data_IF_709035868951
#
_entry.id   IF_709035868951
#
_cell.length_a   1.000
_cell.length_b   1.000
_cell.length_c   1.000
_cell.angle_alpha   90.00
_cell.angle_beta   90.00
_cell.angle_gamma   90.00
#
_symmetry.space_group_name_H-M   'P 1'
#
loop_
_entity.id
_entity.type
_entity.pdbx_description
1 polymer ?
#
# COMPACT_ATOMS: atom_id res chain seq x y z
N UNK A 1 -22.60 42.28 -17.57
CA UNK A 1 -21.60 42.61 -17.06
C UNK A 1 -21.54 42.01 -15.61
N UNK A 2 -20.40 40.61 -15.20
CA UNK A 2 -20.77 39.72 -13.95
C UNK A 2 -19.43 40.17 -13.50
N UNK A 3 -19.30 40.74 -12.46
CA UNK A 3 -17.95 40.57 -11.58
C UNK A 3 -17.22 38.96 -11.02
N UNK A 4 -16.02 39.71 -11.24
CA UNK A 4 -14.99 38.08 -11.37
C UNK A 4 -14.36 38.14 -9.95
N UNK A 5 -14.97 38.07 -8.94
CA UNK A 5 -13.89 38.63 -7.70
C UNK A 5 -14.22 37.07 -6.92
N UNK A 6 -13.60 36.34 -6.32
CA UNK A 6 -13.30 35.32 -5.40
C UNK A 6 -14.47 34.50 -5.15
N UNK A 7 -13.85 33.22 -6.11
CA UNK A 7 -14.24 32.25 -5.47
C UNK A 7 -12.92 31.50 -4.82
N UNK A 8 -13.15 31.70 -3.42
CA UNK A 8 -11.94 30.54 -2.98
C UNK A 8 -12.81 29.64 -2.76
N UNK A 9 -12.54 28.52 -3.25
CA UNK A 9 -12.61 26.89 -3.07
C UNK A 9 -11.79 26.42 -2.09
N UNK A 10 -12.38 26.93 -0.76
CA UNK A 10 -11.21 25.88 -0.02
C UNK A 10 -12.27 24.57 0.28
N UNK A 11 -11.29 23.58 -0.40
CA UNK A 11 -12.46 22.49 -0.69
C UNK A 11 -12.02 21.70 0.57
N UNK A 12 -12.75 21.68 1.47
CA UNK A 12 -13.15 21.01 2.87
C UNK A 12 -13.25 19.54 1.86
N UNK A 13 -12.08 18.55 1.74
CA UNK A 13 -12.47 17.20 1.30
C UNK A 13 -12.72 16.61 2.57
N UNK A 14 -14.09 16.01 2.88
CA UNK A 14 -14.41 14.72 4.28
C UNK A 14 -13.48 13.84 4.02
N UNK A 15 -12.02 13.97 3.77
CA UNK A 15 -11.52 12.87 3.79
C UNK A 15 -9.88 13.68 3.99
N UNK A 16 -9.80 14.42 5.31
CA UNK A 16 -8.57 15.67 5.59
C UNK A 16 -6.83 14.89 4.93
N UNK A 17 -6.72 13.26 3.92
CA UNK A 17 -5.56 13.10 3.35
C UNK A 17 -5.39 13.03 2.40
N UNK A 18 -6.65 13.21 1.67
CA UNK A 18 -7.29 13.95 0.12
C UNK A 18 -6.16 15.09 0.05
N UNK A 19 -6.27 16.12 0.78
CA UNK A 19 -5.09 17.81 0.52
C UNK A 19 -3.89 17.38 -0.15
N UNK A 20 -3.40 16.56 0.87
CA UNK A 20 -1.57 16.25 0.24
C UNK A 20 -1.62 15.83 -1.00
N UNK A 21 -2.24 15.08 -1.89
CA UNK A 21 -2.62 14.75 -3.29
C UNK A 21 -2.93 15.98 -4.03
N UNK A 22 -2.95 17.50 -3.26
CA UNK A 22 -3.87 18.22 -4.33
C UNK A 22 -2.32 19.15 -4.09
N UNK A 23 -2.01 19.64 -2.74
CA UNK A 23 -0.70 20.51 -2.22
C UNK A 23 0.39 19.88 -2.11
N UNK A 24 1.09 20.60 -2.48
CA UNK A 24 3.09 20.71 -2.32
C UNK A 24 3.68 20.43 -1.05
N UNK A 25 4.50 20.07 -0.42
CA UNK A 25 5.21 20.10 1.03
C UNK A 25 4.58 21.59 1.62
N UNK A 26 4.68 22.92 0.63
CA UNK A 26 4.49 24.10 1.00
C UNK A 26 2.73 24.73 1.44
N UNK A 27 2.05 23.77 0.80
CA UNK A 27 0.66 23.56 0.87
C UNK A 27 0.02 24.57 -0.24
N UNK A 28 1.08 24.38 -1.42
CA UNK A 28 0.78 25.43 -2.73
C UNK A 28 -0.01 24.07 -3.48
N UNK A 29 -1.41 24.42 -4.13
CA UNK A 29 -1.99 23.78 -5.23
C UNK A 29 -1.15 23.52 -6.01
N UNK A 30 -0.74 22.23 -6.22
CA UNK A 30 -0.28 21.33 -7.79
C UNK A 30 -0.73 21.24 -8.47
N UNK A 31 -2.03 20.66 -8.14
CA UNK A 31 -3.64 19.95 -8.99
C UNK A 31 -5.21 20.14 -8.47
N UNK A 32 -5.74 20.65 -9.88
CA UNK A 32 -7.47 20.41 -9.08
C UNK A 32 -7.82 19.32 -9.29
N UNK A 33 -9.26 18.95 -8.16
CA UNK A 33 -9.72 17.55 -8.28
C UNK A 33 -9.86 17.13 -9.49
N UNK A 34 -10.59 18.05 -10.36
CA UNK A 34 -11.04 17.71 -11.59
C UNK A 34 -9.66 17.07 -12.72
N UNK A 35 -8.67 17.65 -12.49
CA UNK A 35 -7.61 17.74 -13.01
C UNK A 35 -7.18 16.06 -13.15
N UNK A 36 -6.82 15.67 -11.72
CA UNK A 36 -6.16 14.47 -11.00
C UNK A 36 -7.64 13.52 -11.18
N UNK A 37 -8.64 13.37 -11.52
CA UNK A 37 -9.39 12.42 -11.43
C UNK A 37 -9.61 11.81 -13.41
N UNK A 38 -9.20 12.99 -13.87
CA UNK A 38 -8.89 12.87 -15.08
C UNK A 38 -7.56 11.56 -15.77
N UNK A 39 -6.38 12.16 -15.16
CA UNK A 39 -4.84 11.66 -14.89
C UNK A 39 -5.46 10.25 -14.13
N UNK A 40 -6.23 10.31 -13.29
CA UNK A 40 -6.25 8.84 -12.56
C UNK A 40 -7.27 7.82 -13.70
N UNK A 41 -7.84 8.59 -14.21
CA UNK A 41 -8.90 7.87 -15.81
C UNK A 41 -7.70 7.43 -16.82
N UNK A 42 -7.15 8.04 -16.58
CA UNK A 42 -6.11 8.37 -17.99
C UNK A 42 -4.65 8.65 -17.78
N UNK A 43 -3.98 7.81 -17.54
CA UNK A 43 -2.46 7.71 -16.77
C UNK A 43 -1.98 8.40 -17.78
N UNK A 44 -0.46 9.65 -17.77
CA UNK A 44 0.34 9.96 -18.46
C UNK A 44 1.48 8.99 -19.22
N UNK A 45 1.03 9.18 -20.44
CA UNK A 45 2.10 7.65 -20.71
C UNK A 45 3.70 7.90 -20.47
N UNK A 46 3.87 8.78 -19.94
CA UNK A 46 5.48 9.21 -19.43
C UNK A 46 5.78 9.29 -17.89
N UNK A 47 5.52 7.53 -17.19
CA UNK A 47 5.79 7.34 -15.83
C UNK A 47 7.00 7.55 -15.59
N UNK A 48 7.37 8.01 -14.32
CA UNK A 48 8.94 8.14 -14.05
C UNK A 48 9.33 6.50 -13.54
N UNK A 49 10.71 6.02 -14.25
CA UNK A 49 10.53 4.55 -13.35
C UNK A 49 11.02 3.97 -12.48
N UNK A 50 11.90 5.42 -11.95
CA UNK A 50 12.72 5.84 -10.35
C UNK A 50 11.42 5.61 -9.46
N UNK A 51 10.35 6.45 -9.65
CA UNK A 51 9.54 6.63 -8.38
C UNK A 51 8.59 5.15 -9.06
N UNK A 52 8.76 4.46 -10.09
CA UNK A 52 7.44 3.40 -9.98
C UNK A 52 8.26 2.48 -9.65
N UNK A 53 9.22 2.13 -9.90
CA UNK A 53 9.97 1.39 -9.00
C UNK A 53 10.00 0.95 -7.43
N UNK A 54 10.27 2.67 -6.82
CA UNK A 54 10.49 2.78 -5.87
C UNK A 54 8.49 2.38 -4.66
N UNK A 55 7.46 2.41 -5.41
CA UNK A 55 6.65 1.93 -5.70
C UNK A 55 6.20 0.74 -5.26
N UNK A 56 6.92 -0.11 -6.66
CA UNK A 56 6.42 -1.62 -6.69
C UNK A 56 7.40 -2.19 -5.88
N UNK A 57 9.22 -1.76 -5.39
CA UNK A 57 9.56 -2.35 -4.72
C UNK A 57 8.88 -1.96 -2.85
N UNK A 58 8.44 -1.16 -2.72
CA UNK A 58 7.54 -0.98 -1.34
C UNK A 58 6.64 -1.89 -0.83
N UNK A 59 5.65 -1.91 -2.01
CA UNK A 59 4.79 -3.11 -2.01
C UNK A 59 5.51 -4.66 -1.71
N UNK A 60 6.29 -4.84 -2.69
CA UNK A 60 7.08 -6.10 -2.76
C UNK A 60 7.48 -6.44 -1.36
N UNK A 61 8.20 -5.08 -0.76
CA UNK A 61 9.01 -5.73 0.66
C UNK A 61 7.90 -5.60 1.40
N UNK A 62 6.63 -5.30 1.47
CA UNK A 62 5.99 -5.02 2.47
C UNK A 62 5.38 -6.79 2.99
N UNK A 63 4.90 -7.46 1.21
CA UNK A 63 4.65 -8.80 0.89
C UNK A 63 5.74 -9.68 1.37
N UNK A 64 7.09 -9.39 1.30
CA UNK A 64 8.09 -10.05 1.65
C UNK A 64 8.25 -10.21 3.17
N UNK A 65 8.66 -9.41 3.79
CA UNK A 65 8.22 -8.62 4.74
C UNK A 65 7.31 -9.67 6.00
N UNK A 66 6.16 -9.63 5.42
CA UNK A 66 5.22 -10.41 6.07
C UNK A 66 5.09 -11.93 5.67
N UNK A 67 5.19 -12.73 4.52
CA UNK A 67 6.20 -14.13 4.57
C UNK A 67 7.18 -14.21 5.83
N UNK A 68 8.02 -13.40 5.57
CA UNK A 68 9.60 -14.03 6.30
C UNK A 68 9.29 -13.88 7.40
N UNK A 69 8.33 -13.09 8.11
CA UNK A 69 7.82 -12.67 9.46
C UNK A 69 6.60 -14.14 9.83
N UNK A 70 6.31 -14.14 9.27
CA UNK A 70 4.78 -15.11 9.74
C UNK A 70 5.07 -16.52 10.13
N UNK A 71 6.13 -17.01 9.57
CA UNK A 71 6.81 -17.99 9.95
C UNK A 71 7.32 -18.08 11.66
N UNK A 72 7.85 -17.38 11.90
CA UNK A 72 7.84 -16.90 13.32
C UNK A 72 7.55 -16.12 14.62
N UNK A 73 5.98 -15.53 14.00
CA UNK A 73 5.14 -14.94 14.57
C UNK A 73 4.73 -15.87 15.95
N UNK A 74 5.10 -15.17 16.76
CA UNK A 74 4.88 -15.33 18.53
C UNK A 74 6.31 -16.27 19.33
N UNK A 75 6.95 -15.96 18.59
CA UNK A 75 8.79 -16.82 18.96
C UNK A 75 9.38 -16.25 19.94
N UNK A 76 9.57 -16.50 20.65
CA UNK A 76 10.69 -15.70 21.75
C UNK A 76 12.08 -15.00 20.86
N UNK A 77 12.37 -14.30 21.51
CA UNK A 77 13.73 -13.95 20.96
C UNK A 77 15.35 -14.66 21.12
N UNK A 78 15.29 -15.80 21.99
CA UNK A 78 16.50 -16.76 22.02
C UNK A 78 15.84 -17.85 20.54
N UNK A 79 14.27 -18.03 20.39
CA UNK A 79 14.29 -18.76 19.34
C UNK A 79 14.64 -18.39 18.22
N UNK A 80 14.78 -16.91 18.30
CA UNK A 80 15.16 -16.10 16.55
C UNK A 80 16.82 -16.40 16.73
N UNK A 81 17.31 -16.18 17.71
CA UNK A 81 18.92 -16.47 17.59
C UNK A 81 19.42 -17.61 17.55
N UNK A 82 18.77 -18.83 17.84
CA UNK A 82 18.97 -19.89 17.70
C UNK A 82 18.75 -20.30 15.78
N UNK A 83 17.65 -20.00 15.67
CA UNK A 83 16.80 -20.22 14.01
C UNK A 83 16.57 -18.78 13.91
N UNK A 84 17.74 -18.61 12.89
CA UNK A 84 17.77 -16.91 12.25
C UNK A 84 16.86 -17.78 10.58
N UNK A 85 15.79 -16.90 10.77
CA UNK A 85 14.80 -16.47 9.17
C UNK A 85 16.03 -16.38 8.24
N UNK A 86 16.59 -17.32 7.17
CA UNK A 86 17.32 -16.77 5.78
C UNK A 86 16.27 -17.00 4.44
N UNK A 87 15.36 -17.92 4.36
CA UNK A 87 14.67 -18.35 3.54
C UNK A 87 13.28 -17.81 3.63
N UNK A 88 12.42 -18.29 2.44
CA UNK A 88 11.10 -18.13 2.60
C UNK A 88 10.63 -19.55 2.95
N UNK A 89 9.85 -19.44 4.41
CA UNK A 89 9.94 -20.60 5.07
C UNK A 89 8.02 -21.52 5.03
N UNK A 90 7.73 -21.98 5.00
CA UNK A 90 6.88 -22.74 5.57
C UNK A 90 6.00 -22.81 6.71
N UNK A 91 5.01 -22.89 7.28
CA UNK A 91 5.00 -23.45 8.85
C UNK A 91 4.59 -22.38 9.92
N UNK A 92 5.42 -22.08 10.76
CA UNK A 92 4.83 -21.04 11.93
C UNK A 92 3.46 -21.42 12.84
N UNK A 93 2.92 -20.31 13.38
CA UNK A 93 2.15 -20.50 13.83
C UNK A 93 0.38 -20.61 13.37
N UNK A 94 0.75 -20.44 12.20
CA UNK A 94 -0.60 -20.06 11.24
C UNK A 94 -0.51 -21.51 10.07
N UNK A 95 0.79 -22.31 10.41
CA UNK A 95 0.51 -23.78 9.14
C UNK A 95 0.78 -22.65 7.76
N UNK A 96 1.30 -22.02 7.27
CA UNK A 96 1.25 -21.18 6.29
C UNK A 96 2.18 -21.82 5.02
N UNK A 97 1.94 -22.01 3.97
CA UNK A 97 2.86 -22.74 2.85
C UNK A 97 3.90 -21.64 2.53
N UNK A 98 5.08 -22.05 1.88
CA UNK A 98 5.98 -21.28 1.45
C UNK A 98 5.82 -20.01 0.98
N UNK A 99 6.22 -18.85 1.08
CA UNK A 99 5.75 -17.82 0.50
C UNK A 99 4.51 -16.91 0.65
N UNK A 100 3.69 -17.85 1.24
CA UNK A 100 2.23 -17.23 1.50
C UNK A 100 2.24 -16.21 2.44
N UNK A 101 1.66 -14.98 1.94
CA UNK A 101 1.51 -14.05 2.63
C UNK A 101 0.49 -13.89 3.88
N UNK A 102 0.28 -12.91 4.55
CA UNK A 102 -1.25 -13.08 5.77
C UNK A 102 -2.33 -12.45 4.97
N UNK A 103 -2.83 -12.82 4.21
CA UNK A 103 -4.24 -12.50 3.63
C UNK A 103 -5.11 -12.93 5.06
N UNK A 104 -5.69 -11.44 5.55
CA UNK A 104 -6.98 -11.61 6.05
C UNK A 104 -8.31 -12.06 5.10
N UNK A 105 -8.09 -12.08 4.11
CA UNK A 105 -9.10 -12.85 2.81
C UNK A 105 -8.52 -14.47 2.93
N UNK A 106 -8.71 -15.49 3.66
CA UNK A 106 -9.18 -16.79 3.10
C UNK A 106 -10.28 -16.70 2.42
N UNK A 107 -9.79 -17.15 1.23
CA UNK A 107 -11.02 -18.15 0.08
C UNK A 107 -11.52 -19.47 1.10
N UNK A 108 -12.57 -19.29 1.25
CA UNK A 108 -13.25 -20.51 1.72
C UNK A 108 -13.41 -21.34 0.80
N UNK A 109 -12.55 -21.93 -0.13
CA UNK A 109 -12.39 -22.54 -1.12
C UNK A 109 -12.94 -24.37 -0.38
N UNK A 110 -13.95 -24.46 -0.07
CA UNK A 110 -14.06 -25.89 -0.67
C UNK A 110 -13.39 -27.04 0.06
N UNK A 111 -13.41 -27.12 1.34
CA UNK A 111 -12.93 -28.53 1.89
C UNK A 111 -13.56 -28.92 3.10
N UNK A 112 -14.95 -28.95 2.88
CA UNK A 112 -16.05 -29.42 3.31
C UNK A 112 -16.75 -30.68 2.67
N UNK A 113 -15.70 -31.52 2.25
CA UNK A 113 -16.79 -32.45 1.51
C UNK A 113 -15.76 -33.75 1.64
N UNK A 114 -15.81 -34.79 2.24
CA UNK A 114 -15.54 -36.39 2.68
C UNK A 114 -14.67 -36.51 3.39
#
# INVERSE_FOLDING_TARGET
>A
MFDARRAEWVYESDKPWLKYQFTDVHGKLIKKSGELECEMKCPTANIDKIVLDKILGSLMGLALGDALGAHVEFRPHEYLQANLVKNLEGGGTWGLDKGQVRSIFRNRSSKDNM
#
